data_IF_173684556024
#
_entry.id   IF_173684556024
#
_cell.length_a   1.000
_cell.length_b   1.000
_cell.length_c   1.000
_cell.angle_alpha   90.00
_cell.angle_beta   90.00
_cell.angle_gamma   90.00
#
_symmetry.space_group_name_H-M   'P 1'
#
loop_
_entity.id
_entity.type
_entity.pdbx_description
1 polymer ?
#
# COMPACT_ATOMS: atom_id res chain seq x y z
N UNK A 1 4.66 -3.06 -2.66
CA UNK A 1 4.54 -3.69 -1.24
C UNK A 1 3.03 -3.90 -1.12
N UNK A 2 2.87 -5.28 0.16
CA UNK A 2 1.84 -6.18 0.02
C UNK A 2 1.81 -5.88 1.74
N UNK A 3 0.53 -6.01 2.00
CA UNK A 3 0.57 -6.80 3.48
C UNK A 3 -1.17 -6.90 3.58
N UNK A 4 -1.63 -7.49 4.86
CA UNK A 4 -2.75 -7.74 5.13
C UNK A 4 -3.18 -7.00 6.52
N UNK A 5 -4.31 -6.71 6.50
CA UNK A 5 -5.27 -6.29 7.67
C UNK A 5 -5.95 -6.87 7.82
N UNK A 6 -5.62 -8.21 9.14
CA UNK A 6 -6.23 -8.98 10.23
C UNK A 6 -7.74 -8.31 10.39
N UNK A 7 -8.21 -7.31 10.26
CA UNK A 7 -9.38 -7.37 10.57
C UNK A 7 -10.11 -6.70 9.42
N UNK A 8 -9.94 -7.40 8.36
CA UNK A 8 -10.67 -7.11 6.86
C UNK A 8 -11.06 -5.82 6.63
N UNK A 9 -10.56 -4.85 7.70
CA UNK A 9 -10.77 -3.19 6.93
C UNK A 9 -9.18 -3.52 5.45
N UNK A 10 -9.84 -2.40 4.69
CA UNK A 10 -9.25 -2.31 3.43
C UNK A 10 -8.61 -0.58 3.30
N UNK A 11 -8.94 0.34 4.39
CA UNK A 11 -8.79 1.70 4.48
C UNK A 11 -7.20 1.65 5.01
N UNK A 12 -6.56 2.60 4.38
CA UNK A 12 -5.04 2.56 4.56
C UNK A 12 -4.96 3.50 5.71
N UNK A 13 -4.33 2.99 7.21
CA UNK A 13 -3.79 3.72 8.23
C UNK A 13 -3.03 4.71 8.39
N UNK A 14 -3.13 5.58 8.98
CA UNK A 14 -1.75 6.81 8.80
C UNK A 14 -0.58 6.08 8.96
N UNK A 15 -0.29 5.04 9.28
CA UNK A 15 1.25 4.14 9.18
C UNK A 15 1.49 3.48 7.89
N UNK A 16 0.93 2.91 7.31
CA UNK A 16 0.49 2.66 6.14
C UNK A 16 1.04 3.66 4.93
N UNK A 17 0.64 4.69 5.03
CA UNK A 17 1.25 5.82 4.45
C UNK A 17 2.04 6.64 4.53
N UNK A 18 2.79 6.22 6.03
CA UNK A 18 4.08 6.91 7.10
C UNK A 18 5.14 6.24 6.00
N UNK A 19 5.28 4.51 5.95
CA UNK A 19 5.42 3.61 5.61
C UNK A 19 5.90 3.62 4.18
N UNK A 20 4.95 3.85 3.50
CA UNK A 20 4.90 3.82 2.25
C UNK A 20 5.86 4.89 1.70
N UNK A 21 5.11 6.24 2.31
CA UNK A 21 6.66 7.41 2.00
C UNK A 21 7.83 7.11 1.86
N UNK A 22 7.81 6.56 3.07
CA UNK A 22 9.28 6.55 3.39
C UNK A 22 10.19 5.50 2.61
N UNK A 23 9.70 4.49 2.21
CA UNK A 23 10.16 3.55 1.21
C UNK A 23 9.82 3.43 -0.14
N UNK A 24 9.53 4.99 -0.77
CA UNK A 24 9.21 5.45 -2.08
C UNK A 24 10.70 6.24 -1.67
N UNK A 25 10.51 7.39 -0.98
CA UNK A 25 11.60 8.55 -0.95
C UNK A 25 13.42 7.39 -0.74
N UNK A 26 13.25 6.07 -0.44
CA UNK A 26 14.20 5.79 -0.22
C UNK A 26 15.09 4.83 -1.48
N UNK A 27 13.65 4.24 -1.72
CA UNK A 27 14.09 3.55 -3.80
C UNK A 27 14.45 4.18 -4.53
N UNK A 28 13.72 5.84 -5.06
CA UNK A 28 14.19 7.29 -5.40
C UNK A 28 15.47 7.32 -5.39
N UNK A 29 16.11 6.96 -4.53
CA UNK A 29 17.67 7.25 -4.06
C UNK A 29 18.29 6.13 -5.66
N UNK A 30 17.72 5.41 -5.68
CA UNK A 30 18.15 4.06 -6.02
C UNK A 30 17.19 4.08 -7.68
N UNK A 31 16.54 4.85 -8.16
CA UNK A 31 16.22 4.80 -9.65
C UNK A 31 15.40 3.67 -9.67
N UNK A 32 14.52 3.10 -8.20
CA UNK A 32 13.35 1.92 -8.15
C UNK A 32 12.24 2.59 -7.71
N UNK A 33 11.23 2.59 -8.81
CA UNK A 33 9.63 2.92 -8.16
C UNK A 33 9.13 1.65 -7.93
N UNK A 34 8.21 2.08 -6.72
CA UNK A 34 7.19 1.43 -5.89
C UNK A 34 6.07 1.73 -7.17
N UNK A 35 5.78 0.03 -8.18
CA UNK A 35 4.61 0.21 -8.73
C UNK A 35 3.21 0.15 -7.95
N UNK A 36 2.94 -0.51 -6.77
CA UNK A 36 1.82 0.12 -6.06
C UNK A 36 2.09 -0.57 -4.31
N UNK A 37 1.07 -0.23 -3.77
CA UNK A 37 1.10 -0.90 -2.32
C UNK A 37 -0.30 -1.23 -2.12
N UNK A 38 -0.35 -2.73 -1.94
CA UNK A 38 -1.59 -3.59 -2.17
C UNK A 38 -1.49 -3.55 -0.10
N UNK A 39 -2.79 -3.57 0.48
CA UNK A 39 -3.63 -3.92 1.73
C UNK A 39 -4.73 -5.10 1.15
N UNK A 40 -4.12 -6.05 1.38
CA UNK A 40 -5.72 -7.53 1.19
C UNK A 40 -6.56 -7.72 2.70
N UNK A 41 -7.48 -7.79 2.38
CA UNK A 41 -8.76 -7.68 3.40
C UNK A 41 -8.94 -9.49 3.71
N UNK A 42 -9.61 -9.52 4.94
CA UNK A 42 -9.94 -10.96 4.99
C UNK A 42 -11.66 -10.91 5.17
N UNK A 43 -12.52 -9.52 4.73
CA UNK A 43 -13.48 -9.38 5.04
C UNK A 43 -14.87 -10.36 3.78
N UNK A 44 -14.22 -10.62 2.61
CA UNK A 44 -15.01 -10.64 1.59
C UNK A 44 -14.02 -11.71 0.83
N UNK A 45 -14.35 -12.70 -0.33
CA UNK A 45 -13.27 -13.23 -1.06
C UNK A 45 -12.74 -12.00 -2.17
N UNK A 46 -11.19 -12.30 -2.11
CA UNK A 46 -10.52 -11.92 -3.43
C UNK A 46 -10.71 -10.03 -2.95
N UNK A 47 -10.73 -9.58 -1.81
CA UNK A 47 -10.99 -8.10 -1.26
C UNK A 47 -9.15 -7.70 -1.20
N UNK A 48 -8.86 -6.67 -1.69
CA UNK A 48 -7.83 -5.72 -1.40
C UNK A 48 -8.19 -3.98 -2.17
N UNK A 49 -7.16 -3.72 -1.56
CA UNK A 49 -6.98 -2.30 -1.88
C UNK A 49 -5.05 -1.87 -2.71
N UNK A 50 -5.70 -1.29 -3.82
CA UNK A 50 -3.97 -0.74 -4.90
C UNK A 50 -4.40 0.45 -4.60
N UNK A 51 -3.42 1.19 -4.13
CA UNK A 51 -3.20 2.58 -4.15
C UNK A 51 -2.91 2.90 -5.48
N UNK A 52 -2.60 2.20 -6.32
CA UNK A 52 -2.23 2.98 -7.79
C UNK A 52 -3.44 2.98 -8.07
N UNK A 53 -4.54 2.18 -7.96
CA UNK A 53 -5.92 1.87 -8.63
C UNK A 53 -6.44 3.12 -7.66
N UNK A 54 -5.91 4.05 -6.85
CA UNK A 54 -6.80 4.99 -6.25
C UNK A 54 -6.14 6.48 -5.86
N UNK A 55 -4.84 6.40 -6.85
CA UNK A 55 -4.20 7.83 -7.10
C UNK A 55 -3.23 8.40 -5.86
N UNK A 56 -3.26 6.88 -4.94
CA UNK A 56 -2.31 7.34 -3.70
C UNK A 56 -0.72 7.33 -3.74
N UNK A 57 -0.21 7.02 -4.91
CA UNK A 57 0.80 6.76 -5.82
C UNK A 57 1.33 7.56 -6.80
N UNK A 58 2.27 8.55 -6.58
CA UNK A 58 2.64 10.07 -7.57
C UNK A 58 3.14 9.36 -8.89
#
# INVERSE_FOLDING_TARGET
>A
IAHNHPSGSLSPSAEDQAVTRKIRDALDTVDIKILDHIIIGFAQKDEYYSWADHGLLP
#
